data_IF_212392004952
#
_entry.id   IF_212392004952
#
_cell.length_a   1.000
_cell.length_b   1.000
_cell.length_c   1.000
_cell.angle_alpha   90.00
_cell.angle_beta   90.00
_cell.angle_gamma   90.00
#
_symmetry.space_group_name_H-M   'P 1'
#
loop_
_entity.id
_entity.type
_entity.pdbx_description
1 polymer ?
#
# COMPACT_ATOMS: atom_id res chain seq x y z
N UNK A 1 3.44 6.16 -4.88
CA UNK A 1 2.52 5.27 -5.59
C UNK A 1 3.43 4.72 -7.12
N UNK A 2 2.92 5.46 -7.59
CA UNK A 2 3.47 5.73 -8.87
C UNK A 2 4.98 5.52 -9.49
N UNK A 3 6.15 6.31 -8.72
CA UNK A 3 7.17 5.56 -8.69
C UNK A 3 7.32 3.92 -8.36
N UNK A 4 6.95 3.12 -7.46
CA UNK A 4 6.87 2.25 -7.04
C UNK A 4 6.23 0.88 -8.57
N UNK A 5 4.90 1.80 -8.61
CA UNK A 5 3.85 0.98 -9.04
C UNK A 5 4.79 0.39 -10.91
N UNK A 6 5.63 1.67 -11.22
CA UNK A 6 6.20 1.72 -12.94
C UNK A 6 8.31 1.74 -12.36
N UNK A 7 8.59 0.95 -11.04
CA UNK A 7 10.00 0.12 -10.99
C UNK A 7 10.86 1.13 -10.48
N UNK A 8 10.70 2.60 -10.61
CA UNK A 8 11.93 3.40 -10.07
C UNK A 8 12.27 3.76 -9.39
N UNK A 9 13.47 3.60 -8.71
CA UNK A 9 13.82 3.44 -7.48
C UNK A 9 15.41 4.34 -7.54
N UNK A 10 14.81 5.61 -7.09
CA UNK A 10 15.00 7.15 -7.09
C UNK A 10 15.53 7.59 -5.55
N UNK A 11 15.07 7.18 -4.87
CA UNK A 11 15.54 7.14 -2.98
C UNK A 11 15.41 6.37 -2.37
N UNK A 12 15.89 6.39 -1.01
CA UNK A 12 15.82 5.09 -0.01
C UNK A 12 15.02 4.50 -0.38
N UNK A 13 13.57 5.29 0.01
CA UNK A 13 12.08 4.56 0.13
C UNK A 13 12.01 3.46 -1.61
N UNK A 14 11.70 3.90 -2.35
CA UNK A 14 11.89 3.09 -3.65
C UNK A 14 13.03 2.33 -4.00
N UNK A 15 14.38 2.48 -3.49
CA UNK A 15 15.58 1.74 -3.66
C UNK A 15 14.97 0.14 -2.56
N UNK A 16 14.88 0.35 -1.88
CA UNK A 16 14.57 -0.48 -0.34
C UNK A 16 12.94 -1.12 -1.11
N UNK A 17 12.18 -0.73 -1.45
CA UNK A 17 11.17 -1.22 -2.16
C UNK A 17 11.41 -2.38 -3.44
N UNK A 18 11.94 -1.61 -4.35
CA UNK A 18 12.56 -2.72 -5.25
C UNK A 18 13.59 -4.01 -5.16
N UNK A 19 14.43 -3.62 -3.83
CA UNK A 19 15.17 -4.37 -3.25
C UNK A 19 14.50 -5.96 -2.60
N UNK A 20 13.20 -5.42 -2.15
CA UNK A 20 12.97 -6.08 -1.15
C UNK A 20 12.00 -7.50 -1.47
N UNK A 21 12.32 -7.70 -2.90
CA UNK A 21 12.07 -8.84 -3.71
C UNK A 21 13.32 -9.66 -3.57
N UNK A 22 13.93 -10.51 -2.70
CA UNK A 22 14.68 -11.52 -3.11
C UNK A 22 14.26 -13.04 -3.12
N UNK A 23 14.15 -13.99 -4.36
CA UNK A 23 14.45 -14.97 -4.05
C UNK A 23 15.26 -16.00 -3.94
N UNK A 24 15.07 -16.52 -2.53
CA UNK A 24 16.68 -17.27 -1.93
C UNK A 24 15.97 -18.37 -2.13
N UNK A 25 17.12 -18.91 -3.11
CA UNK A 25 16.91 -21.05 -3.58
C UNK A 25 16.12 -21.80 -2.73
N UNK A 26 16.57 -21.61 -1.73
CA UNK A 26 16.34 -22.73 -0.68
C UNK A 26 14.81 -22.45 0.20
N UNK A 27 14.12 -21.09 0.32
CA UNK A 27 13.03 -20.77 0.91
C UNK A 27 12.42 -19.45 0.45
N UNK A 28 11.51 -19.43 0.34
CA UNK A 28 10.90 -18.13 -0.55
C UNK A 28 10.25 -17.26 1.02
N UNK A 29 10.89 -16.69 1.85
CA UNK A 29 10.51 -16.79 2.87
C UNK A 29 9.17 -15.55 2.14
N UNK A 30 8.04 -15.38 2.70
CA UNK A 30 7.14 -15.08 2.22
C UNK A 30 7.04 -13.30 3.07
N UNK A 31 7.73 -11.88 2.32
CA UNK A 31 7.65 -11.05 2.80
C UNK A 31 6.35 -10.10 2.17
N UNK A 32 5.45 -10.34 3.39
CA UNK A 32 4.45 -9.18 2.58
C UNK A 32 4.70 -7.93 2.70
N UNK A 33 3.95 -7.03 1.93
CA UNK A 33 4.08 -5.69 1.75
C UNK A 33 2.47 -5.57 2.03
N UNK A 34 2.68 -4.03 2.69
CA UNK A 34 1.56 -3.09 2.97
C UNK A 34 1.38 -1.98 2.44
N UNK A 35 0.95 -1.55 2.16
CA UNK A 35 0.48 0.29 1.52
C UNK A 35 -0.94 1.09 2.30
N UNK A 36 -0.74 2.08 2.70
CA UNK A 36 -2.18 2.93 3.27
C UNK A 36 -1.76 3.69 2.27
N UNK A 37 -3.23 4.32 1.23
CA UNK A 37 -2.52 5.83 0.44
C UNK A 37 -3.43 6.43 1.54
N UNK A 38 -2.87 7.87 1.04
CA UNK A 38 -2.95 9.20 1.16
C UNK A 38 -3.43 10.52 0.48
N UNK A 39 -4.13 10.70 -0.31
CA UNK A 39 -4.16 11.56 -1.09
C UNK A 39 -5.78 12.31 -1.24
N UNK A 40 -5.78 13.49 -1.83
CA UNK A 40 -7.09 13.97 -2.30
C UNK A 40 -7.96 13.03 -2.79
N UNK A 41 -9.36 13.31 -2.62
CA UNK A 41 -10.55 12.63 -3.61
C UNK A 41 -10.00 12.30 -5.36
N UNK A 42 -9.96 13.44 -5.48
CA UNK A 42 -9.90 13.40 -7.27
C UNK A 42 -8.69 12.86 -7.47
N UNK A 43 -7.53 13.02 -6.53
CA UNK A 43 -6.35 12.31 -6.49
C UNK A 43 -6.36 10.36 -6.97
N UNK A 44 -7.73 10.42 -5.95
CA UNK A 44 -8.21 8.68 -5.54
C UNK A 44 -8.60 7.97 -7.35
N UNK A 45 -9.90 8.98 -7.32
CA UNK A 45 -10.49 8.61 -7.93
C UNK A 45 -9.56 8.48 -9.41
N UNK A 46 -8.32 9.15 -9.53
CA UNK A 46 -7.90 9.45 -11.05
C UNK A 46 -7.28 7.85 -11.59
N UNK A 47 -7.83 8.19 -13.02
CA UNK A 47 -7.48 6.35 -13.52
C UNK A 47 -5.76 6.12 -13.11
N UNK A 48 -4.79 6.73 -13.39
CA UNK A 48 -3.80 6.44 -12.98
C UNK A 48 -3.61 5.75 -11.65
N UNK A 49 -4.69 6.31 -10.72
CA UNK A 49 -3.95 6.04 -9.19
C UNK A 49 -4.43 4.10 -9.17
N UNK A 50 -5.63 3.98 -9.92
CA UNK A 50 -6.53 2.86 -9.68
C UNK A 50 -5.55 1.49 -10.64
N UNK A 51 -5.00 1.92 -11.94
CA UNK A 51 -4.08 0.91 -12.64
C UNK A 51 -2.70 0.81 -11.80
N UNK A 52 -2.12 1.98 -10.87
CA UNK A 52 -1.32 1.73 -10.05
C UNK A 52 -1.14 0.77 -8.82
N UNK A 53 -2.65 0.87 -8.52
CA UNK A 53 -3.56 -0.10 -7.45
C UNK A 53 -3.42 -1.98 -7.99
N UNK A 54 -3.81 -1.68 -9.49
CA UNK A 54 -3.92 -2.85 -10.05
C UNK A 54 -2.60 -3.52 -9.58
N UNK A 55 -1.75 -2.75 -10.49
CA UNK A 55 0.14 -3.45 -10.45
C UNK A 55 0.36 -3.50 -9.29
N UNK A 56 0.13 -3.10 -7.80
CA UNK A 56 0.84 -3.37 -7.37
C UNK A 56 0.24 -4.64 -6.21
N UNK A 57 -1.41 -4.58 -6.00
CA UNK A 57 -1.87 -5.67 -5.39
C UNK A 57 -1.92 -6.66 -6.23
N UNK A 58 -2.23 -6.64 -7.74
CA UNK A 58 -2.52 -7.82 -9.09
C UNK A 58 -1.18 -8.52 -9.24
N UNK A 59 -0.13 -7.46 -9.38
CA UNK A 59 0.79 -8.67 -9.96
C UNK A 59 1.90 -8.64 -9.04
N UNK A 60 2.18 -8.12 -7.94
CA UNK A 60 3.01 -7.87 -7.02
C UNK A 60 2.36 -8.75 -5.69
N UNK A 61 0.76 -9.18 -5.77
CA UNK A 61 0.44 -9.68 -4.23
C UNK A 61 0.74 -8.70 -3.11
N UNK A 62 1.17 -7.06 -3.37
CA UNK A 62 0.81 -6.47 -2.34
C UNK A 62 -0.55 -6.23 -1.45
N UNK A 63 -0.34 -5.80 -0.25
CA UNK A 63 -2.10 -5.96 0.31
C UNK A 63 -2.09 -4.49 0.61
N UNK A 64 -3.33 -3.64 0.05
CA UNK A 64 -3.96 -2.55 0.05
C UNK A 64 -4.53 -2.46 1.38
N UNK A 65 -4.19 -1.31 2.36
CA UNK A 65 -4.72 -0.54 3.02
C UNK A 65 -6.01 0.43 2.73
N UNK A 66 -7.07 0.22 2.21
CA UNK A 66 -8.01 1.44 1.88
C UNK A 66 -8.29 2.73 2.57
N UNK A 67 -8.12 3.59 1.77
CA UNK A 67 -8.33 5.38 2.32
C UNK A 67 -9.84 5.24 2.95
N UNK A 68 -10.06 6.07 3.98
CA UNK A 68 -11.12 6.20 4.44
C UNK A 68 -12.00 7.65 4.00
N UNK A 69 -13.51 7.57 4.02
CA UNK A 69 -13.75 8.91 3.87
C UNK A 69 -13.73 9.76 5.07
N UNK A 70 -13.64 11.18 5.02
CA UNK A 70 -13.63 11.94 5.95
C UNK A 70 -14.47 13.35 5.52
N UNK A 71 -14.80 14.14 6.50
CA UNK A 71 -15.30 15.42 6.28
C UNK A 71 -13.88 16.44 6.60
N UNK A 72 -13.66 17.16 5.26
CA UNK A 72 -12.95 18.35 5.30
C UNK A 72 -13.45 19.80 6.29
N UNK A 73 -12.40 20.46 6.79
CA UNK A 73 -13.02 21.64 7.41
C UNK A 73 -14.10 22.22 6.86
N UNK A 74 -13.87 22.53 5.09
CA UNK A 74 -14.56 23.06 4.53
C UNK A 74 -16.51 22.49 4.23
N UNK A 75 -16.14 21.09 4.96
CA UNK A 75 -17.63 20.54 4.57
C UNK A 75 -17.92 19.57 3.85
N UNK A 76 -16.88 19.35 2.64
CA UNK A 76 -16.71 18.48 1.84
C UNK A 76 -16.19 17.07 2.37
N UNK A 77 -17.06 16.05 2.19
CA UNK A 77 -16.81 14.69 2.67
C UNK A 77 -16.14 14.36 1.08
N UNK A 78 -15.00 13.35 1.48
CA UNK A 78 -14.13 12.68 0.54
C UNK A 78 -13.41 11.48 0.73
N UNK A 79 -13.52 10.39 -0.19
CA UNK A 79 -12.92 9.62 0.12
C UNK A 79 -11.07 10.09 -0.15
N UNK A 80 -9.67 8.98 -0.02
CA UNK A 80 -8.61 9.67 -0.08
C UNK A 80 -7.60 9.52 1.40
N UNK A 81 -8.42 9.69 2.65
CA UNK A 81 -7.56 9.89 3.71
C UNK A 81 -7.16 8.77 3.84
N UNK A 82 -6.15 8.92 4.99
CA UNK A 82 -5.44 7.25 5.30
C UNK A 82 -6.15 6.76 5.94
N UNK A 83 -6.19 5.29 6.29
CA UNK A 83 -6.71 4.81 7.25
C UNK A 83 -6.05 5.11 8.53
N UNK A 84 -7.28 5.12 10.15
CA UNK A 84 -6.46 5.38 10.96
C UNK A 84 -5.28 4.30 11.39
N UNK A 85 -4.57 4.79 12.65
CA UNK A 85 -3.36 4.40 12.42
C UNK A 85 -3.32 2.76 13.76
N UNK A 86 -4.46 2.97 14.36
CA UNK A 86 -5.15 2.06 14.84
C UNK A 86 -5.69 0.62 14.01
N UNK A 87 -6.27 1.23 12.59
CA UNK A 87 -7.03 -0.04 12.20
C UNK A 87 -5.35 -0.56 10.96
N UNK A 88 -4.37 0.28 10.49
CA UNK A 88 -3.30 -0.16 10.07
C UNK A 88 -2.24 -0.83 10.82
N UNK A 89 -2.22 -0.59 12.41
CA UNK A 89 -1.73 -1.80 13.25
C UNK A 89 -2.84 -2.88 13.56
N UNK A 90 -3.99 -2.93 13.40
CA UNK A 90 -4.61 -4.00 13.58
C UNK A 90 -4.10 -4.98 12.59
N UNK A 91 -4.61 -4.45 11.48
CA UNK A 91 -4.38 -5.31 10.01
C UNK A 91 -2.68 -5.87 10.36
N UNK A 92 -1.66 -5.52 10.80
CA UNK A 92 -0.60 -5.87 10.56
C UNK A 92 -0.47 -6.90 11.46
N UNK A 93 -1.09 -7.01 12.90
CA UNK A 93 -1.06 -7.85 13.68
C UNK A 93 -1.72 -9.14 13.85
N UNK A 94 -3.27 -8.76 12.73
CA UNK A 94 -3.83 -9.91 12.33
C UNK A 94 -3.06 -10.89 11.45
N UNK A 95 -1.95 -10.31 10.46
CA UNK A 95 -1.32 -10.99 9.40
C UNK A 95 -0.23 -12.14 10.29
N UNK A 96 0.25 -10.72 11.24
CA UNK A 96 1.66 -11.41 12.04
C UNK A 96 0.99 -12.70 13.09
N UNK A 97 -0.29 -12.75 13.42
CA UNK A 97 -0.36 -14.26 14.28
C UNK A 97 -1.04 -15.19 13.35
N UNK A 98 -1.43 -14.79 12.16
CA UNK A 98 -1.75 -16.21 11.07
C UNK A 98 -0.17 -16.91 11.03
N UNK A 99 0.50 -16.09 10.93
CA UNK A 99 2.58 -16.81 10.73
C UNK A 99 2.74 -17.41 11.61
N UNK A 100 2.32 -17.51 13.08
CA UNK A 100 3.29 -17.86 14.18
C UNK A 100 2.25 -18.97 15.01
N UNK A 101 1.66 -19.98 14.02
CA UNK A 101 1.04 -21.20 14.46
C UNK A 101 0.52 -21.84 12.71
#
# INVERSE_FOLDING_TARGET
>A
MAKVAYGLADNLLTTLVRAWWFPNEQNIIHKPVYFAPAMNTLMWQHPFTHEQIERLVGRLHWKCIDPVQKTLICGETGIGAMAEVSDIVNCLKQELNKNLF
#
